data_IF_280296109816
#
_entry.id   IF_280296109816
#
_cell.length_a   1.000
_cell.length_b   1.000
_cell.length_c   1.000
_cell.angle_alpha   90.00
_cell.angle_beta   90.00
_cell.angle_gamma   90.00
#
_symmetry.space_group_name_H-M   'P 1'
#
loop_
_entity.id
_entity.type
_entity.pdbx_description
1 polymer ?
#
# COMPACT_ATOMS: atom_id res chain seq x y z
N UNK A 1 1.72 -15.00 -10.65
CA UNK A 1 1.28 -14.53 -9.26
C UNK A 1 1.85 -14.70 -8.16
N UNK A 2 3.22 -13.13 -7.59
CA UNK A 2 3.44 -13.65 -6.51
C UNK A 2 2.68 -13.62 -4.80
N UNK A 3 2.71 -14.43 -4.36
CA UNK A 3 1.86 -14.51 -3.05
C UNK A 3 2.76 -13.79 -1.93
N UNK A 4 2.65 -13.04 -0.92
CA UNK A 4 3.74 -12.59 0.25
C UNK A 4 2.80 -13.03 1.52
N UNK A 5 3.65 -13.19 2.77
CA UNK A 5 2.79 -13.60 3.84
C UNK A 5 2.94 -12.23 4.19
N UNK A 6 2.39 -12.23 5.66
CA UNK A 6 2.54 -10.78 6.42
C UNK A 6 4.13 -10.86 7.24
N UNK A 7 4.85 -12.01 7.08
CA UNK A 7 6.15 -11.48 7.92
C UNK A 7 6.76 -10.93 6.85
N UNK A 8 6.41 -11.52 5.55
CA UNK A 8 7.28 -10.79 3.93
C UNK A 8 6.97 -9.58 3.30
N UNK A 9 5.81 -8.94 3.95
CA UNK A 9 5.69 -7.72 3.59
C UNK A 9 5.99 -6.66 4.78
N UNK A 10 5.61 -7.45 6.38
CA UNK A 10 6.15 -6.36 6.92
C UNK A 10 7.59 -6.30 7.43
N UNK A 11 8.45 -7.51 7.07
CA UNK A 11 9.76 -7.61 7.03
C UNK A 11 10.25 -6.26 6.23
N UNK A 12 9.75 -6.11 5.06
CA UNK A 12 10.77 -5.02 4.61
C UNK A 12 10.72 -3.99 5.33
N UNK A 13 9.88 -3.32 6.24
CA UNK A 13 9.69 -2.35 6.72
C UNK A 13 10.37 -2.74 8.19
N UNK A 14 11.12 -3.53 8.66
CA UNK A 14 11.57 -3.83 9.86
C UNK A 14 10.49 -3.99 10.58
N UNK A 15 9.29 -4.80 10.59
CA UNK A 15 7.81 -4.90 11.31
C UNK A 15 8.24 -6.66 11.82
N UNK A 16 8.48 -6.68 13.00
CA UNK A 16 8.14 -8.38 13.55
C UNK A 16 6.92 -8.77 13.76
N UNK A 17 6.20 -9.59 13.22
CA UNK A 17 4.57 -10.03 13.51
C UNK A 17 4.75 -10.90 14.62
N UNK A 18 4.27 -10.22 15.83
CA UNK A 18 4.34 -11.00 17.09
C UNK A 18 3.62 -12.54 16.96
N UNK A 19 2.66 -12.44 16.41
CA UNK A 19 1.65 -14.06 16.04
C UNK A 19 2.29 -14.91 15.17
N UNK A 20 3.17 -15.74 15.21
CA UNK A 20 3.39 -16.89 14.44
C UNK A 20 2.22 -17.10 13.41
N UNK A 21 1.36 -17.08 14.11
CA UNK A 21 0.20 -18.07 13.16
C UNK A 21 -0.27 -16.99 12.09
N UNK A 22 -0.48 -15.52 12.36
CA UNK A 22 -0.42 -14.33 11.23
C UNK A 22 0.31 -14.06 10.48
N UNK A 23 2.20 -14.24 10.89
CA UNK A 23 2.96 -14.52 10.44
C UNK A 23 3.07 -14.93 8.66
N UNK A 24 2.16 -16.47 8.52
CA UNK A 24 2.54 -16.86 7.77
C UNK A 24 1.46 -17.18 6.87
N UNK A 25 0.39 -16.15 7.39
CA UNK A 25 -1.03 -16.30 6.37
C UNK A 25 -0.34 -15.39 5.26
N UNK A 26 -1.02 -15.67 3.79
CA UNK A 26 -0.94 -14.66 3.01
C UNK A 26 -1.06 -13.92 3.06
N UNK A 27 -0.95 -12.14 2.90
CA UNK A 27 -1.68 -11.34 2.46
C UNK A 27 -2.68 -11.02 1.82
N UNK A 28 -4.22 -11.12 1.95
CA UNK A 28 -4.91 -10.99 0.73
C UNK A 28 -5.23 -9.70 -0.22
N UNK A 29 -5.16 -9.99 -1.53
CA UNK A 29 -5.13 -8.86 -2.81
C UNK A 29 -6.00 -8.57 -3.26
N UNK A 30 -6.44 -7.71 -2.95
CA UNK A 30 -8.05 -7.46 -3.46
C UNK A 30 -8.13 -6.46 -3.94
N UNK A 31 -8.89 -5.96 -5.16
CA UNK A 31 -9.83 -5.00 -6.20
C UNK A 31 -10.41 -3.88 -5.71
N UNK A 32 -11.50 -4.57 -4.78
CA UNK A 32 -12.84 -3.38 -4.01
C UNK A 32 -12.39 -3.10 -3.64
N UNK A 33 -12.94 -1.98 -2.77
CA UNK A 33 -13.11 -1.20 -1.32
C UNK A 33 -11.97 -1.82 -0.76
N UNK A 34 -10.87 -1.57 -0.08
CA UNK A 34 -10.73 -1.61 1.40
C UNK A 34 -10.45 -0.62 2.65
N UNK A 35 -10.25 -1.02 3.65
CA UNK A 35 -9.87 0.00 4.74
C UNK A 35 -8.64 -0.25 5.47
N UNK A 36 -8.03 0.70 6.16
CA UNK A 36 -6.60 0.51 7.00
C UNK A 36 -6.62 1.16 7.82
N UNK A 37 -7.06 1.12 9.48
CA UNK A 37 -7.24 2.13 10.17
C UNK A 37 -8.31 2.98 9.71
N UNK A 38 -7.60 4.12 9.71
CA UNK A 38 -8.42 5.43 9.23
C UNK A 38 -8.52 5.68 7.66
N UNK A 39 -7.69 4.68 7.16
CA UNK A 39 -7.34 5.32 5.40
C UNK A 39 -8.51 4.19 4.36
N UNK A 40 -9.11 4.93 3.94
CA UNK A 40 -10.34 4.16 3.13
C UNK A 40 -9.60 3.90 1.51
N UNK A 41 -9.39 3.05 0.93
CA UNK A 41 -9.06 3.02 -0.17
C UNK A 41 -10.25 2.60 -1.33
N UNK A 42 -10.65 2.90 -2.28
CA UNK A 42 -11.43 3.23 -3.34
C UNK A 42 -11.18 3.16 -5.23
N UNK A 43 -11.51 1.88 -5.07
CA UNK A 43 -11.03 1.86 -6.66
C UNK A 43 -11.71 3.57 -7.30
N UNK A 44 -10.70 4.04 -8.59
CA UNK A 44 -10.92 4.99 -8.93
C UNK A 44 -11.04 4.40 -10.67
N UNK A 45 -10.58 5.42 -11.64
CA UNK A 45 -10.43 5.49 -12.84
C UNK A 45 -9.18 5.65 -12.97
N UNK A 46 -8.10 5.02 -14.19
CA UNK A 46 -6.85 5.60 -14.30
C UNK A 46 -6.48 6.69 -14.05
N UNK A 47 -5.03 6.52 -13.81
CA UNK A 47 -4.25 7.92 -13.91
C UNK A 47 -4.50 8.43 -15.44
N UNK A 48 -4.75 9.69 -15.65
CA UNK A 48 -4.31 10.53 -16.94
C UNK A 48 -3.18 10.53 -17.12
N UNK A 49 -2.20 11.04 -18.43
CA UNK A 49 -1.51 11.07 -18.95
C UNK A 49 -0.72 12.18 -18.28
N UNK A 50 -1.33 13.41 -17.71
CA UNK A 50 -0.57 14.22 -17.26
C UNK A 50 -0.47 13.99 -15.54
N UNK A 51 -1.30 13.36 -14.60
CA UNK A 51 -1.21 12.59 -13.48
C UNK A 51 0.34 11.80 -13.45
N UNK A 52 -0.01 10.91 -14.20
CA UNK A 52 0.93 9.40 -14.71
C UNK A 52 2.36 10.32 -14.33
N UNK A 53 2.43 11.09 -15.03
CA UNK A 53 3.50 11.82 -15.55
C UNK A 53 4.32 13.04 -14.50
N UNK A 54 3.22 12.90 -13.25
CA UNK A 54 3.46 13.23 -11.81
C UNK A 54 3.53 12.50 -10.75
N UNK A 55 3.18 11.09 -11.30
CA UNK A 55 3.58 9.98 -10.17
C UNK A 55 4.79 9.61 -10.08
N UNK A 56 4.99 9.21 -8.57
CA UNK A 56 6.64 8.42 -8.52
C UNK A 56 6.51 7.20 -8.23
N UNK A 57 7.45 6.31 -8.68
CA UNK A 57 7.47 4.77 -9.01
C UNK A 57 7.42 4.37 -7.38
N UNK A 58 6.96 3.57 -6.85
CA UNK A 58 6.62 2.93 -5.51
C UNK A 58 8.13 2.14 -5.39
N UNK A 59 9.00 2.00 -4.54
CA UNK A 59 10.46 1.35 -4.30
C UNK A 59 10.00 -0.40 -3.67
N UNK A 60 10.60 -1.20 -3.95
CA UNK A 60 9.80 -2.25 -2.91
C UNK A 60 10.13 -1.98 -1.29
N UNK A 61 11.00 -1.67 -1.29
CA UNK A 61 11.78 -0.83 0.53
C UNK A 61 10.46 0.22 0.91
N UNK A 62 9.50 0.23 0.29
CA UNK A 62 8.47 1.45 0.38
C UNK A 62 8.67 2.94 0.91
N UNK A 63 7.59 3.35 0.96
CA UNK A 63 7.58 5.01 1.18
C UNK A 63 6.11 5.07 2.16
N UNK A 64 6.42 6.12 2.96
CA UNK A 64 5.12 6.91 3.65
C UNK A 64 4.51 7.48 2.62
N UNK A 65 3.25 7.38 2.76
CA UNK A 65 2.43 7.75 2.37
C UNK A 65 0.72 8.66 3.58
N UNK A 66 1.09 8.23 4.18
CA UNK A 66 -0.03 8.69 5.81
C UNK A 66 1.41 9.15 6.91
N UNK A 67 1.72 9.89 6.98
CA UNK A 67 2.24 9.78 8.42
C UNK A 67 1.51 10.41 9.61
N UNK A 68 1.49 9.69 10.81
CA UNK A 68 1.00 9.61 12.29
C UNK A 68 1.60 11.10 12.59
N UNK A 69 1.27 11.67 13.62
CA UNK A 69 1.95 12.55 14.61
C UNK A 69 2.61 12.00 15.67
N UNK A 70 3.74 12.45 16.22
CA UNK A 70 4.52 12.03 16.93
C UNK A 70 4.87 10.35 16.04
N UNK A 71 4.59 10.61 15.10
CA UNK A 71 5.78 9.07 14.49
C UNK A 71 4.55 7.58 14.45
N UNK A 72 3.32 8.23 14.92
CA UNK A 72 2.45 6.90 15.17
C UNK A 72 1.42 7.14 14.12
N UNK A 73 1.07 6.20 13.44
CA UNK A 73 -0.15 5.66 12.59
C UNK A 73 0.43 5.86 11.04
N UNK A 74 1.81 5.76 11.08
CA UNK A 74 2.26 5.43 9.80
C UNK A 74 1.77 4.55 8.98
N UNK A 75 1.58 4.98 7.67
CA UNK A 75 0.66 3.90 6.82
C UNK A 75 1.61 3.93 5.17
N UNK A 76 2.67 3.12 4.99
CA UNK A 76 3.90 2.88 4.03
C UNK A 76 2.98 1.92 2.49
N UNK A 77 3.24 2.22 1.82
CA UNK A 77 3.34 1.89 0.74
C UNK A 77 4.71 1.11 -0.23
N UNK A 78 4.61 -0.04 -0.37
CA UNK A 78 5.41 -1.12 -0.82
C UNK A 78 4.48 -1.77 -2.01
N UNK A 79 5.50 -2.35 -2.76
CA UNK A 79 5.31 -2.42 -4.51
C UNK A 79 6.24 -3.57 -4.84
N UNK A 80 5.67 -4.58 -5.55
CA UNK A 80 6.19 -5.95 -6.26
C UNK A 80 5.74 -5.31 -7.56
N UNK A 81 6.75 -4.95 -8.85
CA UNK A 81 6.48 -4.18 -9.95
C UNK A 81 6.06 -3.00 -9.80
N UNK A 82 5.92 -2.21 -11.08
CA UNK A 82 6.20 -0.67 -11.72
C UNK A 82 4.93 0.08 -10.77
N UNK A 83 4.25 -0.15 -9.73
CA UNK A 83 3.48 0.26 -8.90
C UNK A 83 3.83 1.87 -8.67
N UNK A 84 2.83 2.58 -9.12
CA UNK A 84 3.43 4.35 -8.83
C UNK A 84 2.18 5.41 -8.14
N UNK A 85 2.78 6.23 -7.36
CA UNK A 85 2.07 7.02 -6.57
C UNK A 85 1.79 8.21 -6.69
N UNK A 86 0.83 8.93 -6.46
CA UNK A 86 0.69 10.49 -6.72
C UNK A 86 0.08 11.04 -5.74
N UNK A 87 0.88 11.93 -5.10
CA UNK A 87 0.59 12.47 -3.56
C UNK A 87 -0.69 13.50 -3.83
N UNK A 88 -1.94 13.35 -3.02
CA UNK A 88 -2.79 14.55 -3.73
C UNK A 88 -2.85 15.28 -2.25
N UNK A 89 -2.77 16.92 -1.98
CA UNK A 89 -3.28 17.55 -1.01
C UNK A 89 -4.02 18.37 -1.05
N UNK A 90 -5.48 17.59 -1.11
CA UNK A 90 -7.00 17.74 -1.68
C UNK A 90 -7.67 17.44 -0.12
N UNK A 91 -8.03 18.14 0.94
CA UNK A 91 -9.23 17.95 1.75
C UNK A 91 -8.72 16.53 2.33
N UNK A 92 -9.76 15.21 2.15
CA UNK A 92 -9.67 14.33 2.88
C UNK A 92 -8.63 13.41 1.61
N UNK A 93 -8.52 13.74 0.66
CA UNK A 93 -7.90 13.09 -0.41
C UNK A 93 -6.54 12.59 -0.38
N UNK A 94 -5.47 11.76 0.18
CA UNK A 94 -4.25 11.35 0.90
C UNK A 94 -3.57 11.38 -0.53
N UNK A 95 -3.89 10.14 -1.57
CA UNK A 95 -3.42 10.33 -3.02
C UNK A 95 -3.56 9.28 -3.62
N UNK A 96 -3.12 9.12 -4.93
CA UNK A 96 -3.27 8.06 -5.71
C UNK A 96 -2.28 7.10 -5.91
N UNK A 97 -2.85 5.39 -6.10
CA UNK A 97 -2.09 4.57 -6.36
C UNK A 97 -2.62 3.79 -7.53
N UNK A 98 -1.23 3.31 -8.69
CA UNK A 98 -1.63 2.79 -9.87
C UNK A 98 -0.99 1.14 -9.77
N UNK A 99 -1.69 0.35 -9.60
CA UNK A 99 -1.20 -0.83 -10.01
C UNK A 99 -1.28 -1.42 -11.20
N UNK A 100 -0.03 -1.42 -11.90
CA UNK A 100 0.03 -2.61 -12.84
C UNK A 100 -0.66 -3.83 -13.38
N UNK A 101 -0.80 -4.55 -14.25
CA UNK A 101 -1.68 -5.68 -14.47
C UNK A 101 0.41 -6.27 -14.49
N UNK A 102 0.33 -7.67 -13.66
CA UNK A 102 1.13 -8.34 -13.18
C UNK A 102 2.09 -7.74 -12.21
N UNK A 103 1.65 -6.89 -11.40
CA UNK A 103 2.38 -6.24 -9.76
C UNK A 103 1.32 -6.14 -8.69
N UNK A 104 1.39 -6.16 -7.55
CA UNK A 104 1.12 -5.66 -6.58
C UNK A 104 1.38 -4.73 -5.51
N UNK A 105 0.86 -4.00 -5.30
CA UNK A 105 0.77 -2.76 -4.31
C UNK A 105 0.72 -3.74 -2.70
N UNK A 106 0.92 -2.96 -1.53
CA UNK A 106 1.07 -3.36 -0.29
C UNK A 106 0.75 -2.04 0.99
N UNK A 107 -0.38 -1.64 0.95
CA UNK A 107 -0.37 -0.43 2.04
C UNK A 107 -0.04 -1.06 3.53
N UNK A 108 0.59 -0.87 4.58
CA UNK A 108 0.88 -1.50 5.33
C UNK A 108 0.77 -0.58 6.86
N UNK A 109 0.45 -0.79 7.57
CA UNK A 109 -0.05 -0.20 8.97
C UNK A 109 1.19 -0.37 10.24
N UNK A 110 2.21 0.79 10.13
CA UNK A 110 3.42 0.20 11.26
C UNK A 110 2.90 0.13 12.59
N UNK A 111 2.10 0.55 13.46
CA UNK A 111 1.73 0.25 14.46
C UNK A 111 0.91 -0.68 14.65
N UNK A 112 0.14 -1.37 13.85
CA UNK A 112 -0.81 -2.27 14.16
C UNK A 112 -0.21 -3.53 13.16
N UNK A 113 1.20 -3.75 12.73
CA UNK A 113 0.96 -4.71 12.34
C UNK A 113 0.15 -5.13 11.24
N UNK A 114 -0.30 -4.88 10.43
CA UNK A 114 -1.50 -4.54 9.28
C UNK A 114 -0.73 -4.47 8.01
N UNK A 115 -1.29 -5.24 6.67
CA UNK A 115 -1.26 -4.64 5.88
C UNK A 115 -2.41 -5.46 4.95
N UNK A 116 -2.48 -4.74 3.66
CA UNK A 116 -3.72 -4.60 2.67
C UNK A 116 -3.08 -4.74 1.37
N UNK A 117 -3.21 -6.11 0.78
CA UNK A 117 -2.77 -6.18 -0.67
C UNK A 117 -3.68 -5.38 -1.69
N UNK A 118 -3.20 -4.72 -2.75
CA UNK A 118 -4.16 -4.01 -3.66
C UNK A 118 -3.62 -4.70 -5.28
N UNK A 119 -4.80 -5.17 -5.52
CA UNK A 119 -4.76 -5.84 -7.32
C UNK A 119 -4.64 -5.13 -8.10
N UNK A 120 -4.17 -4.94 -9.52
CA UNK A 120 -3.66 -4.03 -10.31
C UNK A 120 -4.95 -3.46 -10.55
N UNK A 121 -4.70 -2.14 -10.74
CA UNK A 121 -5.82 -1.58 -10.49
C UNK A 121 -5.50 0.45 -10.42
N UNK A 122 -6.50 0.78 -10.42
CA UNK A 122 -6.30 2.64 -9.45
C UNK A 122 -7.00 2.52 -8.39
N UNK A 123 -6.71 3.06 -7.20
CA UNK A 123 -7.45 3.16 -5.97
C UNK A 123 -7.48 5.22 -5.14
#
# INVERSE_FOLDING_TARGET
>A
MTTATFRDVLGRHDITVPDETIAEITVPVLSGPQRQGDIGIFPREPLTSGERSMAVQVPREGIAVVRGEAGGNTHMLSADGPVVWLEKDAGLLVGIVEVPEGSTGYLIHTDEHGANGLAPGCY
#
